data_IF_427346916699
#
_entry.id   IF_427346916699
#
_cell.length_a   1.000
_cell.length_b   1.000
_cell.length_c   1.000
_cell.angle_alpha   90.00
_cell.angle_beta   90.00
_cell.angle_gamma   90.00
#
_symmetry.space_group_name_H-M   'P 1'
#
loop_
_entity.id
_entity.type
_entity.pdbx_description
1 polymer ?
#
# COMPACT_ATOMS: atom_id res chain seq x y z
N UNK A 1 7.47 6.60 15.36
CA UNK A 1 7.86 6.28 13.77
C UNK A 1 8.25 7.27 13.14
N UNK A 2 9.82 7.23 12.65
CA UNK A 2 10.33 8.48 11.72
C UNK A 2 10.57 7.63 10.42
N UNK A 3 10.77 6.68 9.90
CA UNK A 3 11.25 5.88 8.58
C UNK A 3 10.06 5.35 8.57
N UNK A 4 9.93 4.62 7.03
CA UNK A 4 9.04 3.39 6.08
C UNK A 4 8.76 2.32 7.23
N UNK A 5 7.73 1.65 6.64
CA UNK A 5 7.33 0.43 7.74
C UNK A 5 7.58 -0.86 6.53
N UNK A 6 8.42 -1.21 7.01
CA UNK A 6 8.63 -2.18 6.31
C UNK A 6 7.45 -3.62 6.35
N UNK A 7 7.49 -4.01 7.54
CA UNK A 7 6.45 -5.29 8.18
C UNK A 7 5.55 -4.26 9.40
N UNK A 8 4.13 -4.82 8.64
CA UNK A 8 3.31 -4.21 9.52
C UNK A 8 2.89 -4.67 11.06
N UNK A 9 3.45 -6.30 11.14
CA UNK A 9 3.45 -6.98 12.17
C UNK A 9 4.27 -6.66 13.38
N UNK A 10 5.65 -5.84 12.92
CA UNK A 10 6.17 -4.95 13.88
C UNK A 10 5.67 -4.39 14.57
N UNK A 11 4.83 -3.58 14.03
CA UNK A 11 3.61 -2.48 14.88
C UNK A 11 2.95 -3.29 16.26
N UNK A 12 3.38 -2.74 17.75
CA UNK A 12 2.84 -3.18 18.39
C UNK A 12 1.33 -3.09 18.68
N UNK A 13 0.40 -3.92 18.85
CA UNK A 13 -0.63 -4.22 19.04
C UNK A 13 -1.40 -3.05 19.72
N UNK A 14 -0.93 -2.69 20.81
CA UNK A 14 -2.24 -1.54 21.85
C UNK A 14 -1.09 -0.14 20.95
N UNK A 15 -0.12 0.27 20.02
CA UNK A 15 -0.05 1.37 20.09
C UNK A 15 -0.71 2.26 19.21
N UNK A 16 -0.94 1.36 17.77
CA UNK A 16 -1.82 2.13 16.63
C UNK A 16 -3.27 0.89 16.25
N UNK A 17 -4.67 1.36 16.40
CA UNK A 17 -5.51 0.79 16.00
C UNK A 17 -6.17 1.55 14.89
N UNK A 18 -7.13 0.45 14.07
CA UNK A 18 -7.67 1.04 12.56
C UNK A 18 -8.82 -0.08 13.09
N UNK A 19 -9.68 0.80 13.09
CA UNK A 19 -11.18 0.49 13.08
C UNK A 19 -11.00 -0.53 14.89
N UNK A 20 -11.67 -1.56 14.69
CA UNK A 20 -11.96 -2.92 15.68
C UNK A 20 -10.73 -3.02 16.19
N UNK A 21 -9.64 -3.33 15.61
CA UNK A 21 -8.75 -4.37 15.73
C UNK A 21 -7.41 -3.30 14.94
N UNK A 22 -6.05 -4.28 16.17
CA UNK A 22 -4.85 -3.57 15.54
C UNK A 22 -4.33 -3.47 14.43
N UNK A 23 -3.67 -2.28 13.79
CA UNK A 23 -3.02 -2.23 12.54
C UNK A 23 -1.96 -2.98 11.88
N UNK A 24 -1.21 -3.78 13.12
CA UNK A 24 -0.62 -4.95 13.07
C UNK A 24 -0.94 -6.08 12.06
N UNK A 25 -2.67 -6.09 11.52
CA UNK A 25 -3.93 -6.75 11.09
C UNK A 25 -4.55 -6.75 10.35
N UNK A 26 -5.02 -4.90 10.14
CA UNK A 26 -5.83 -4.42 9.27
C UNK A 26 -5.32 -3.18 8.61
N UNK A 27 -3.73 -2.98 9.10
CA UNK A 27 -3.95 -1.81 9.14
C UNK A 27 -2.68 -1.27 7.28
N UNK A 28 -2.73 -2.22 6.62
CA UNK A 28 -1.82 -1.92 5.17
C UNK A 28 -2.30 -1.05 4.22
N UNK A 29 -3.56 -0.65 4.10
CA UNK A 29 -4.23 0.69 3.30
C UNK A 29 -3.33 1.88 3.81
N UNK A 30 -3.67 2.35 5.74
CA UNK A 30 -2.69 3.25 5.31
C UNK A 30 -1.43 3.18 5.83
N UNK A 31 -0.81 2.14 5.90
CA UNK A 31 0.49 1.37 5.96
C UNK A 31 0.91 2.02 4.88
N UNK A 32 0.58 1.46 3.46
CA UNK A 32 1.04 2.00 2.27
C UNK A 32 0.52 3.20 1.87
N UNK A 33 -0.21 4.18 2.55
CA UNK A 33 -0.13 5.52 2.14
C UNK A 33 0.69 6.09 2.95
N UNK A 34 1.17 6.07 4.02
CA UNK A 34 2.13 6.24 4.72
C UNK A 34 3.25 6.30 3.72
N UNK A 35 3.67 5.12 3.67
CA UNK A 35 5.17 4.74 2.67
C UNK A 35 5.07 5.82 1.42
N UNK A 36 3.87 5.36 0.79
CA UNK A 36 4.15 6.38 -0.60
C UNK A 36 4.05 7.94 -0.12
N UNK A 37 4.03 8.90 1.38
CA UNK A 37 3.81 9.80 1.10
C UNK A 37 5.37 9.66 1.99
N UNK A 38 5.89 9.21 2.00
CA UNK A 38 7.57 8.97 2.24
C UNK A 38 8.42 8.99 1.58
N UNK A 39 8.00 8.50 0.74
CA UNK A 39 8.71 7.97 -0.25
C UNK A 39 8.58 9.24 -1.55
N UNK A 40 7.12 10.05 -1.84
CA UNK A 40 7.24 11.40 -2.39
C UNK A 40 7.94 12.64 -1.21
N UNK A 41 8.95 12.66 -0.15
CA UNK A 41 9.01 13.42 0.29
C UNK A 41 8.25 14.24 1.39
N UNK A 42 7.37 13.78 1.75
CA UNK A 42 6.35 14.47 2.26
C UNK A 42 6.26 13.63 3.75
N UNK A 43 5.92 14.75 4.98
CA UNK A 43 5.49 14.04 6.27
C UNK A 43 4.29 14.35 6.63
N UNK A 44 4.02 13.51 7.05
CA UNK A 44 2.28 12.71 7.98
C UNK A 44 2.44 12.65 9.69
N UNK A 45 1.80 12.97 9.98
CA UNK A 45 1.19 12.20 11.39
C UNK A 45 0.50 10.65 11.41
N UNK A 46 1.53 9.71 11.95
CA UNK A 46 0.37 8.57 12.16
C UNK A 46 -0.91 8.37 12.44
N UNK A 47 -0.95 8.50 13.82
CA UNK A 47 -2.48 9.01 14.42
C UNK A 47 -3.82 9.64 13.69
N UNK A 48 -3.00 10.71 12.48
CA UNK A 48 -4.14 11.58 11.86
C UNK A 48 -4.74 10.82 10.46
N UNK A 49 -3.42 10.27 10.34
CA UNK A 49 -3.71 9.80 8.83
C UNK A 49 -4.54 8.52 9.22
N UNK A 50 -4.33 7.67 10.08
CA UNK A 50 -5.55 6.46 10.67
C UNK A 50 -6.72 7.00 11.08
N UNK A 51 -6.78 8.00 11.29
CA UNK A 51 -8.15 8.79 11.68
C UNK A 51 -8.84 9.06 10.50
N UNK A 52 -7.72 10.00 9.56
CA UNK A 52 -8.31 10.02 8.37
C UNK A 52 -9.18 8.46 7.59
N UNK A 53 -8.18 7.24 7.32
CA UNK A 53 -9.14 6.38 6.66
C UNK A 53 -10.08 5.56 7.58
N UNK A 54 -9.94 5.85 8.96
CA UNK A 54 -11.34 5.36 9.81
C UNK A 54 -12.57 5.97 9.29
N UNK A 55 -12.84 7.52 9.36
CA UNK A 55 -13.67 7.89 8.48
C UNK A 55 -14.25 7.83 7.60
N UNK A 56 -12.72 7.01 6.48
CA UNK A 56 -13.69 6.53 4.86
C UNK A 56 -14.26 5.66 4.85
N UNK A 57 -15.29 5.41 5.97
CA UNK A 57 -15.56 3.62 6.08
C UNK A 57 -15.01 3.10 6.02
N UNK A 58 -13.93 2.07 7.00
CA UNK A 58 -13.13 1.15 6.05
C UNK A 58 -14.37 -0.37 6.24
N UNK A 59 -14.15 -1.07 5.37
CA UNK A 59 -15.02 -2.41 5.59
C UNK A 59 -15.48 -2.71 6.47
N UNK A 60 -16.85 -3.26 6.79
CA UNK A 60 -16.64 -4.04 8.02
C UNK A 60 -16.11 -3.24 9.06
N UNK A 61 -16.66 -2.12 9.53
CA UNK A 61 -15.82 -1.16 10.45
C UNK A 61 -14.20 -1.44 10.92
N UNK A 62 -13.64 -1.41 9.69
CA UNK A 62 -11.72 -1.75 10.00
C UNK A 62 -11.97 -3.52 9.99
N UNK A 63 -12.47 -4.26 10.51
CA UNK A 63 -12.42 -5.97 10.09
C UNK A 63 -11.94 -6.47 9.06
N UNK A 64 -12.53 -5.70 7.71
CA UNK A 64 -11.66 -6.30 6.73
C UNK A 64 -10.89 -5.36 6.19
N UNK A 65 -10.40 -4.46 6.87
CA UNK A 65 -9.11 -3.24 6.10
C UNK A 65 -9.62 -2.20 5.39
N UNK A 66 -8.82 -1.97 4.33
CA UNK A 66 -9.12 -0.43 3.75
C UNK A 66 -9.89 -0.81 2.56
N UNK A 67 -10.74 -0.37 1.81
CA UNK A 67 -11.72 0.06 0.66
C UNK A 67 -10.33 0.34 -0.47
N UNK A 68 -10.16 -0.58 -1.47
CA UNK A 68 -8.86 -0.22 -2.47
C UNK A 68 -8.91 1.32 -3.01
N UNK A 69 -10.13 1.90 -3.09
CA UNK A 69 -9.75 3.52 -3.58
C UNK A 69 -9.62 4.44 -2.27
N UNK A 70 -9.51 4.15 -1.28
CA UNK A 70 -9.20 5.43 0.03
C UNK A 70 -7.91 5.66 -0.31
N UNK A 71 -6.94 5.08 -0.53
CA UNK A 71 -5.81 5.54 -0.41
C UNK A 71 -5.75 6.64 -1.63
N UNK A 72 -6.56 6.56 -2.87
CA UNK A 72 -6.57 7.97 -3.85
C UNK A 72 -6.91 9.16 -3.62
N UNK A 73 -8.26 8.39 -2.55
CA UNK A 73 -9.06 10.02 -1.95
C UNK A 73 -7.93 10.63 -1.18
N UNK A 74 -7.08 10.46 -0.74
CA UNK A 74 -6.24 10.95 0.45
C UNK A 74 -5.41 11.28 -0.48
N UNK A 75 -4.72 10.87 -0.98
CA UNK A 75 -3.72 11.65 -2.10
C UNK A 75 -4.36 12.93 -3.21
N UNK A 76 -6.07 12.58 -3.23
CA UNK A 76 -6.08 13.96 -4.09
C UNK A 76 -6.68 14.71 -2.80
N UNK A 77 -7.38 14.66 -1.88
CA UNK A 77 -6.94 15.86 -0.85
C UNK A 77 -6.17 16.19 -0.94
N UNK A 78 -5.07 15.93 -0.57
CA UNK A 78 -3.44 16.69 -0.35
C UNK A 78 -3.13 17.19 -1.79
N UNK A 79 -3.35 16.97 -2.70
CA UNK A 79 -3.17 17.87 -3.98
C UNK A 79 -2.03 17.88 -5.25
N UNK A 80 -2.08 15.67 -5.00
CA UNK A 80 -1.80 14.80 -5.64
C UNK A 80 -2.23 14.52 -7.27
N UNK A 81 -1.77 14.51 -8.21
CA UNK A 81 -2.32 13.92 -9.50
C UNK A 81 -2.77 12.12 -9.32
N UNK A 82 -3.41 11.45 -9.33
CA UNK A 82 -3.69 9.79 -9.07
C UNK A 82 -4.29 10.05 -10.06
N UNK A 83 -4.17 8.02 -10.54
CA UNK A 83 -4.38 7.39 -11.86
C UNK A 83 -4.46 5.99 -10.98
N UNK A 84 -5.69 5.50 -11.39
CA UNK A 84 -6.12 4.15 -11.04
C UNK A 84 -6.24 2.93 -12.13
N UNK A 85 -4.97 2.39 -12.07
CA UNK A 85 -5.11 1.09 -13.61
C UNK A 85 -5.51 -0.12 -12.83
N UNK A 86 -5.84 -0.58 -13.93
CA UNK A 86 -7.16 -2.13 -13.64
C UNK A 86 -6.51 -2.82 -14.54
N UNK A 87 -5.93 -2.45 -15.78
CA UNK A 87 -5.13 -3.23 -16.79
C UNK A 87 -3.55 -3.54 -16.56
N UNK A 88 -3.34 -4.82 -16.27
CA UNK A 88 -2.24 -5.27 -15.49
C UNK A 88 -1.34 -5.05 -16.77
N UNK A 89 -1.51 -5.40 -17.81
CA UNK A 89 -0.41 -4.79 -19.27
C UNK A 89 -0.38 -3.41 -19.04
N UNK A 90 -0.47 -2.52 -18.42
CA UNK A 90 0.14 -0.86 -18.24
C UNK A 90 0.51 -0.84 -16.63
N UNK A 91 0.85 -2.06 -16.21
CA UNK A 91 1.58 -1.87 -14.74
C UNK A 91 3.16 -1.31 -15.10
N UNK A 92 3.66 -1.96 -15.76
CA UNK A 92 5.10 -1.50 -15.57
C UNK A 92 5.46 -0.29 -16.17
N UNK A 93 4.65 0.37 -17.35
CA UNK A 93 4.51 1.24 -17.69
C UNK A 93 4.31 2.96 -17.13
N UNK A 94 3.28 2.09 -16.50
CA UNK A 94 2.67 3.12 -14.91
C UNK A 94 3.36 3.67 -13.91
N UNK A 95 3.77 2.70 -13.06
CA UNK A 95 5.01 2.57 -11.97
C UNK A 95 6.30 3.35 -12.43
N UNK A 96 6.37 2.96 -13.48
CA UNK A 96 7.87 3.36 -14.12
C UNK A 96 7.32 5.40 -14.18
N UNK A 97 6.23 5.63 -14.73
CA UNK A 97 5.67 7.33 -15.03
C UNK A 97 5.86 7.97 -13.19
N UNK A 98 5.51 7.00 -12.55
CA UNK A 98 5.00 7.54 -10.94
C UNK A 98 5.40 7.69 -9.98
N UNK A 99 5.92 9.24 -9.51
CA UNK A 99 6.73 9.66 -8.46
C UNK A 99 6.48 8.74 -7.27
N UNK A 100 5.34 7.50 -6.83
CA UNK A 100 5.10 6.72 -6.07
C UNK A 100 3.99 5.97 -6.08
N UNK A 101 3.91 4.49 -6.01
CA UNK A 101 2.67 3.59 -6.10
C UNK A 101 2.27 3.12 -5.10
N UNK A 102 1.04 2.81 -5.13
CA UNK A 102 0.55 1.42 -4.62
C UNK A 102 -0.44 0.68 -5.19
N UNK A 103 0.24 -0.60 -4.99
CA UNK A 103 -0.60 -2.14 -5.23
C UNK A 103 -1.89 -2.32 -4.14
N UNK A 104 -2.81 -2.69 -4.99
CA UNK A 104 -3.49 -3.52 -4.28
C UNK A 104 -3.64 -4.97 -4.54
N UNK A 105 -3.76 -6.16 -3.95
CA UNK A 105 -3.95 -7.47 -4.77
C UNK A 105 -4.57 -8.34 -3.66
N UNK A 106 -5.32 -9.40 -4.10
CA UNK A 106 -5.84 -10.75 -4.08
C UNK A 106 -4.78 -11.44 -3.32
N UNK A 107 -5.08 -12.67 -2.57
CA UNK A 107 -4.31 -13.58 -2.52
C UNK A 107 -4.72 -14.62 -1.71
N UNK A 108 -4.43 -16.06 -2.19
CA UNK A 108 -5.22 -17.05 -1.92
C UNK A 108 -4.34 -18.23 -1.75
N UNK A 109 -4.27 -18.61 -0.67
CA UNK A 109 -3.45 -20.43 -0.19
C UNK A 109 -3.63 -20.96 0.76
N UNK A 110 -2.98 -22.07 1.47
CA UNK A 110 -3.56 -22.92 2.17
C UNK A 110 -4.04 -22.51 3.47
N UNK A 111 -3.70 -21.28 3.78
CA UNK A 111 -3.63 -20.19 5.42
C UNK A 111 -4.98 -19.36 5.04
N UNK A 112 -5.49 -19.96 4.10
CA UNK A 112 -6.83 -18.54 3.53
C UNK A 112 -6.55 -17.62 2.70
N UNK A 113 -7.67 -16.99 2.81
CA UNK A 113 -7.38 -15.90 1.36
C UNK A 113 -7.75 -14.18 2.24
N UNK A 114 -7.17 -13.02 1.79
CA UNK A 114 -7.13 -12.05 2.20
C UNK A 114 -6.85 -11.00 0.74
N UNK A 115 -6.38 -9.64 0.99
CA UNK A 115 -6.10 -8.48 0.43
C UNK A 115 -4.96 -7.91 1.36
N UNK A 116 -4.14 -7.24 -0.06
CA UNK A 116 -3.10 -6.40 0.71
C UNK A 116 -2.43 -5.11 -0.23
N UNK A 117 -2.13 -3.98 0.64
CA UNK A 117 -1.94 -2.50 0.00
C UNK A 117 0.05 -2.92 0.38
N UNK A 118 0.41 -2.74 -0.63
CA UNK A 118 1.95 -2.39 -0.87
C UNK A 118 2.19 -1.13 -1.62
N UNK A 119 3.31 -0.46 -0.70
CA UNK A 119 3.48 0.95 -1.34
C UNK A 119 4.73 0.54 -2.88
N UNK A 120 4.84 1.14 -3.45
CA UNK A 120 5.99 0.77 -4.72
C UNK A 120 6.79 1.74 -5.54
N UNK A 121 7.94 1.89 -5.37
CA UNK A 121 8.65 2.90 -6.32
C UNK A 121 9.11 2.21 -7.48
N UNK A 122 9.37 3.39 -7.95
CA UNK A 122 10.58 2.68 -9.15
C UNK A 122 11.92 3.10 -8.79
N UNK A 123 12.68 1.98 -9.57
CA UNK A 123 14.61 2.65 -8.36
C UNK A 123 15.29 2.02 -9.66
N UNK A 124 16.63 2.50 -9.88
CA UNK A 124 17.92 1.64 -10.63
C UNK A 124 17.87 0.23 -11.11
N UNK A 125 17.13 -0.48 -10.23
CA UNK A 125 17.15 -1.73 -10.06
C UNK A 125 15.98 -2.36 -10.69
N UNK A 126 14.93 -1.23 -10.93
CA UNK A 126 14.03 -2.02 -11.27
C UNK A 126 12.47 -1.28 -9.98
N UNK A 127 11.72 -2.18 -9.58
CA UNK A 127 10.67 -1.94 -8.41
C UNK A 127 11.03 -2.36 -7.40
N UNK A 128 10.58 -1.52 -6.11
CA UNK A 128 10.74 -1.67 -4.98
C UNK A 128 9.37 -1.67 -3.98
N UNK A 129 9.11 -2.86 -3.35
CA UNK A 129 7.86 -2.82 -2.71
C UNK A 129 8.36 -2.61 -1.27
N UNK A 130 7.26 -2.17 -0.51
CA UNK A 130 7.41 -1.58 1.38
C UNK A 130 6.26 -2.32 1.69
N UNK A 131 6.42 -3.22 2.87
CA UNK A 131 5.65 -3.84 3.43
C UNK A 131 4.73 -4.71 2.66
N UNK A 132 5.53 -5.51 1.50
CA UNK A 132 5.49 -6.22 0.64
C UNK A 132 4.68 -7.83 1.52
N UNK A 133 5.69 -8.53 2.73
CA UNK A 133 5.41 -9.69 2.95
C UNK A 133 5.48 -9.90 4.50
N UNK A 134 5.24 -10.96 5.42
CA UNK A 134 4.51 -10.46 6.81
C UNK A 134 6.57 -10.63 7.51
N UNK A 135 7.45 -11.15 6.63
CA UNK A 135 8.62 -11.07 7.48
C UNK A 135 9.78 -10.33 6.81
N UNK A 136 9.13 -9.22 6.00
CA UNK A 136 10.26 -7.75 5.28
C UNK A 136 10.70 -7.44 6.46
N UNK A 137 12.08 -7.21 6.59
CA UNK A 137 12.72 -6.26 7.45
C UNK A 137 13.30 -4.75 6.63
N UNK A 138 13.39 -4.97 5.68
CA UNK A 138 13.70 -3.77 4.74
C UNK A 138 12.67 -3.50 3.37
N UNK A 139 13.07 -2.73 2.51
CA UNK A 139 12.35 -3.26 1.02
C UNK A 139 12.48 -4.69 0.56
N UNK A 140 11.79 -4.33 -0.04
CA UNK A 140 11.54 -5.65 -1.18
C UNK A 140 11.67 -5.90 -3.04
N UNK A 141 12.82 -6.26 -3.37
CA UNK A 141 12.95 -6.43 -4.34
C UNK A 141 11.64 -6.92 -5.45
N UNK A 142 10.95 -6.10 -6.55
CA UNK A 142 10.02 -6.80 -6.94
C UNK A 142 10.45 -7.09 -8.40
N UNK A 143 11.82 -7.07 -8.98
CA UNK A 143 12.05 -7.03 -9.91
C UNK A 143 12.37 -5.73 -10.98
N UNK A 144 12.17 -6.36 -12.30
CA UNK A 144 11.94 -5.45 -13.24
C UNK A 144 10.24 -5.33 -13.95
N UNK A 145 9.66 -5.91 -13.13
CA UNK A 145 7.76 -6.23 -13.61
C UNK A 145 7.28 -6.34 -12.69
N UNK A 146 6.42 -5.02 -12.24
CA UNK A 146 5.57 -5.13 -11.35
C UNK A 146 4.21 -6.49 -11.60
N UNK A 147 3.82 -6.63 -12.74
CA UNK A 147 3.08 -7.34 -13.22
C UNK A 147 3.79 -9.06 -13.24
N UNK A 148 4.99 -9.23 -13.28
CA UNK A 148 5.77 -10.00 -13.65
C UNK A 148 5.85 -10.45 -11.84
N UNK A 149 6.14 -9.97 -11.02
CA UNK A 149 6.00 -10.76 -9.75
C UNK A 149 4.74 -10.82 -9.21
N UNK A 150 3.51 -10.28 -9.33
CA UNK A 150 2.50 -10.19 -9.14
C UNK A 150 1.96 -11.86 -9.61
N UNK A 151 2.17 -11.76 -10.67
CA UNK A 151 2.35 -13.30 -11.81
C UNK A 151 3.15 -14.89 -10.97
N UNK A 152 4.11 -14.42 -10.47
CA UNK A 152 4.83 -15.13 -9.92
C UNK A 152 4.59 -15.36 -8.71
N UNK A 153 3.45 -14.74 -7.81
CA UNK A 153 2.99 -14.78 -6.58
C UNK A 153 1.83 -15.19 -6.52
N UNK A 154 1.21 -15.28 -8.27
CA UNK A 154 -0.18 -15.81 -7.90
C UNK A 154 -1.17 -14.94 -7.30
N UNK A 155 -0.57 -13.67 -7.40
CA UNK A 155 -2.08 -12.41 -6.82
C UNK A 155 -3.12 -12.00 -7.92
N UNK A 156 -4.28 -11.68 -7.72
CA UNK A 156 -5.59 -11.51 -8.49
C UNK A 156 -6.21 -10.42 -8.14
N UNK A 157 -6.79 -9.89 -8.78
CA UNK A 157 -7.66 -8.61 -8.37
C UNK A 157 -6.88 -7.52 -8.21
N UNK A 158 -5.91 -7.32 -9.40
CA UNK A 158 -4.63 -6.54 -8.86
C UNK A 158 -5.35 -4.75 -8.76
N UNK A 159 -4.62 -4.32 -8.61
CA UNK A 159 -5.07 -2.89 -9.04
C UNK A 159 -4.32 -1.96 -8.87
N UNK A 160 -3.26 -1.22 -9.77
CA UNK A 160 -2.46 -0.26 -9.01
C UNK A 160 -2.74 1.31 -9.23
N UNK A 161 -2.45 2.15 -7.80
CA UNK A 161 -2.76 3.62 -8.22
C UNK A 161 -1.08 4.27 -8.44
N UNK A 162 -1.35 5.22 -8.85
CA UNK A 162 0.11 5.89 -9.53
C UNK A 162 -0.16 7.07 -9.21
N UNK A 163 0.51 7.46 -8.46
CA UNK A 163 0.54 8.83 -7.59
C UNK A 163 1.84 10.01 -8.22
N UNK A 164 1.82 11.16 -8.88
CA UNK A 164 2.31 11.91 -9.18
C UNK A 164 2.41 13.43 -8.10
N UNK A 165 3.84 14.24 -8.32
CA UNK A 165 3.67 15.51 -7.79
C UNK A 165 2.89 16.62 -9.23
N UNK A 166 2.17 17.53 -8.38
CA UNK A 166 2.00 18.29 -9.44
C UNK A 166 3.16 19.27 -9.66
#
# INVERSE_FOLDING_TARGET
MTGLIYNQHDIPKDVYRYGLRPSAQTGCGWIATYNALKLLGCTTDIPELIRYFTWQLPVIHGNLGTAFWAPRQCFRKWGFDTELIFDRRRFDEKAAEADAGIVFYHWAGKRGTGAHFVALQKTPEGFTGYNTFRNSTGPDCWGTSVDGFLRQHRYFGCVLLCIRKK
#
